data_IF_610012613543
#
_entry.id   IF_610012613543
#
_cell.length_a   1.000
_cell.length_b   1.000
_cell.length_c   1.000
_cell.angle_alpha   90.00
_cell.angle_beta   90.00
_cell.angle_gamma   90.00
#
_symmetry.space_group_name_H-M   'P 1'
#
loop_
_entity.id
_entity.type
_entity.pdbx_description
1 polymer ?
#
# COMPACT_ATOMS: atom_id res chain seq x y z
N UNK A 1 6.74 -1.50 24.45
CA UNK A 1 6.51 -2.54 24.24
C UNK A 1 5.44 -3.36 24.81
N UNK A 2 4.67 -2.64 25.71
CA UNK A 2 3.44 -3.04 26.69
C UNK A 2 2.47 -3.05 25.64
N UNK A 3 2.37 -1.86 24.66
CA UNK A 3 1.25 -2.05 23.70
C UNK A 3 0.77 -3.49 23.28
N UNK A 4 1.99 -3.91 22.49
CA UNK A 4 2.07 -5.02 21.85
C UNK A 4 1.59 -6.19 22.47
N UNK A 5 1.84 -6.38 24.25
CA UNK A 5 1.38 -6.97 25.44
C UNK A 5 0.02 -7.05 25.84
N UNK A 6 -0.73 -5.87 25.89
CA UNK A 6 -1.79 -5.75 25.66
C UNK A 6 -2.57 -5.96 24.72
N UNK A 7 -2.37 -5.58 23.45
CA UNK A 7 -3.18 -5.82 22.71
C UNK A 7 -3.49 -7.54 22.08
N UNK A 8 -2.17 -7.90 22.47
CA UNK A 8 -2.27 -9.91 22.28
C UNK A 8 -1.73 -9.60 21.00
N UNK A 9 -0.46 -9.32 20.71
CA UNK A 9 0.38 -8.71 19.07
C UNK A 9 1.57 -9.16 19.53
N UNK A 10 1.72 -10.34 20.32
CA UNK A 10 3.47 -11.04 20.32
C UNK A 10 3.60 -12.23 19.22
N UNK A 11 4.56 -11.68 18.30
CA UNK A 11 4.72 -13.30 17.32
C UNK A 11 6.55 -13.09 17.32
N UNK A 12 6.92 -14.61 17.40
CA UNK A 12 7.90 -14.59 17.11
C UNK A 12 8.23 -14.56 15.39
N UNK A 13 9.59 -13.60 15.28
CA UNK A 13 9.88 -13.51 13.89
C UNK A 13 10.18 -14.94 12.65
N UNK A 14 8.95 -15.09 11.69
CA UNK A 14 9.16 -15.88 11.04
C UNK A 14 9.84 -16.84 10.20
N UNK A 15 10.23 -17.80 9.98
CA UNK A 15 11.50 -18.59 9.52
C UNK A 15 11.29 -19.37 8.55
N UNK A 16 10.17 -19.28 7.91
CA UNK A 16 9.92 -19.99 6.56
C UNK A 16 8.55 -18.91 6.08
N UNK A 17 7.86 -19.49 5.08
CA UNK A 17 6.81 -18.89 4.04
C UNK A 17 5.28 -19.29 5.02
N UNK A 18 5.43 -20.32 5.59
CA UNK A 18 3.90 -20.95 6.44
C UNK A 18 3.90 -19.94 7.66
N UNK A 19 5.01 -19.87 8.47
CA UNK A 19 5.05 -19.00 9.84
C UNK A 19 4.64 -17.39 9.73
N UNK A 20 5.19 -16.91 8.11
CA UNK A 20 5.00 -15.94 8.12
C UNK A 20 3.63 -15.82 7.28
N UNK A 21 2.69 -16.70 6.23
CA UNK A 21 1.31 -16.52 6.62
C UNK A 21 0.40 -16.64 7.62
N UNK A 22 0.71 -17.65 8.37
CA UNK A 22 0.17 -17.07 9.79
C UNK A 22 0.26 -16.33 10.33
N UNK A 23 1.25 -15.66 10.77
CA UNK A 23 0.85 -14.06 11.57
C UNK A 23 0.19 -13.04 10.51
N UNK A 24 0.64 -12.93 8.85
CA UNK A 24 -0.04 -12.39 8.07
C UNK A 24 -1.37 -12.46 8.42
N UNK A 25 -2.11 -13.82 8.08
CA UNK A 25 -3.35 -13.50 8.27
C UNK A 25 -4.13 -13.75 9.88
N UNK A 26 -2.95 -13.45 10.50
CA UNK A 26 -3.69 -13.13 12.39
C UNK A 26 -3.80 -11.65 12.05
N UNK A 27 -2.82 -10.63 11.27
CA UNK A 27 -3.35 -9.46 11.44
C UNK A 27 -3.85 -9.08 10.31
N UNK A 28 -4.14 -9.61 9.06
CA UNK A 28 -6.00 -9.48 8.18
C UNK A 28 -6.92 -9.78 9.10
N UNK A 29 -7.32 -10.70 9.89
CA UNK A 29 -8.40 -11.03 10.87
C UNK A 29 -8.57 -10.06 11.75
N UNK A 30 -7.47 -9.59 12.83
CA UNK A 30 -7.72 -8.52 13.69
C UNK A 30 -7.92 -7.41 13.47
N UNK A 31 -7.32 -6.88 12.50
CA UNK A 31 -7.68 -5.38 11.42
C UNK A 31 -8.94 -5.84 10.93
N UNK A 32 -9.49 -6.73 10.92
CA UNK A 32 -10.61 -6.74 9.31
C UNK A 32 -9.99 -6.24 8.18
N UNK A 33 -9.19 -6.28 7.53
CA UNK A 33 -8.72 -6.09 5.96
C UNK A 33 -9.66 -6.74 5.23
N UNK A 34 -10.12 -5.50 4.53
CA UNK A 34 -11.37 -6.32 3.21
C UNK A 34 -10.81 -6.31 2.12
N UNK A 35 -9.69 -5.52 1.80
CA UNK A 35 -8.88 -5.64 0.46
C UNK A 35 -8.01 -7.14 0.14
N UNK A 36 -7.52 -7.52 -0.92
CA UNK A 36 -6.63 -8.61 -1.33
C UNK A 36 -5.41 -8.43 -0.63
N UNK A 37 -5.20 -8.91 0.80
CA UNK A 37 -3.92 -9.05 1.22
C UNK A 37 -2.83 -10.39 0.86
N UNK A 38 -1.67 -9.50 0.58
CA UNK A 38 -0.61 -10.24 -0.20
C UNK A 38 0.57 -10.66 0.39
N UNK A 39 1.61 -11.74 0.32
CA UNK A 39 2.66 -12.19 1.07
C UNK A 39 3.75 -11.46 -0.09
N UNK A 40 4.81 -10.74 0.70
CA UNK A 40 5.79 -10.92 0.05
C UNK A 40 6.88 -11.90 -0.26
N UNK A 41 7.63 -12.34 -1.27
CA UNK A 41 8.60 -13.49 -1.29
C UNK A 41 9.23 -13.33 0.23
N UNK A 42 9.66 -14.79 0.83
CA UNK A 42 10.63 -14.52 1.82
C UNK A 42 12.02 -13.81 1.74
N UNK A 43 12.34 -13.88 0.40
CA UNK A 43 13.80 -12.77 -0.06
C UNK A 43 12.97 -11.17 0.30
N UNK A 44 11.62 -10.97 0.67
CA UNK A 44 11.90 -9.76 0.83
C UNK A 44 12.40 -8.24 -0.63
N UNK A 45 11.58 -8.99 -1.50
CA UNK A 45 11.84 -8.64 -3.31
C UNK A 45 11.32 -7.15 -3.40
N UNK A 46 9.97 -7.13 -2.95
CA UNK A 46 8.79 -6.20 -2.84
C UNK A 46 9.22 -5.18 -2.50
N UNK A 47 9.65 -5.26 -0.94
CA UNK A 47 9.95 -4.47 0.24
C UNK A 47 11.11 -4.12 -0.04
N UNK A 48 12.18 -4.46 -0.75
CA UNK A 48 13.23 -3.91 -0.87
C UNK A 48 12.96 -3.06 -2.26
N UNK A 49 12.30 -3.54 -3.33
CA UNK A 49 12.10 -2.71 -4.69
C UNK A 49 11.01 -1.35 -4.42
N UNK A 50 10.62 -1.46 -3.23
CA UNK A 50 9.64 -0.36 -2.84
C UNK A 50 9.94 0.48 -1.39
N UNK A 51 11.54 -0.05 -0.70
CA UNK A 51 11.45 0.96 0.74
C UNK A 51 10.45 0.57 1.38
N UNK A 52 9.94 -0.41 1.61
CA UNK A 52 8.81 -0.62 2.47
C UNK A 52 8.67 -0.39 3.68
N UNK A 53 9.57 -0.90 4.10
CA UNK A 53 10.46 -0.41 5.91
C UNK A 53 9.93 0.38 6.04
N UNK A 54 9.30 0.60 7.55
CA UNK A 54 8.78 -0.09 8.25
C UNK A 54 7.00 -0.43 7.84
N UNK A 55 6.58 0.46 7.34
CA UNK A 55 5.30 0.53 6.66
C UNK A 55 5.29 1.89 5.36
N UNK A 56 4.58 1.51 4.71
CA UNK A 56 4.01 2.32 2.98
C UNK A 56 3.05 2.40 2.15
N UNK A 57 2.66 3.48 1.98
CA UNK A 57 1.59 3.96 1.42
C UNK A 57 2.54 3.83 -0.50
N UNK A 58 1.78 3.63 -1.10
CA UNK A 58 1.94 3.60 -2.33
C UNK A 58 1.28 3.93 -3.67
N UNK A 59 0.78 4.73 -4.61
CA UNK A 59 -0.24 5.00 -5.53
C UNK A 59 0.51 4.76 -6.53
N UNK A 60 -0.15 3.43 -7.68
CA UNK A 60 0.37 4.18 -8.56
C UNK A 60 -0.54 3.51 -9.81
N UNK A 61 -0.67 4.71 -10.84
CA UNK A 61 -1.26 5.09 -11.98
C UNK A 61 -1.49 3.73 -12.75
N UNK A 62 -2.71 3.82 -14.35
CA UNK A 62 -2.74 2.64 -15.06
C UNK A 62 -1.82 2.85 -16.07
N UNK A 63 -0.95 3.64 -16.02
CA UNK A 63 0.53 3.15 -16.54
C UNK A 63 1.85 2.57 -15.82
N UNK A 64 1.80 2.23 -14.68
CA UNK A 64 2.38 1.61 -14.04
C UNK A 64 3.66 2.64 -13.11
N UNK A 65 3.18 4.04 -13.28
CA UNK A 65 3.71 5.08 -12.56
C UNK A 65 3.70 5.32 -11.25
N UNK A 66 4.45 5.10 -10.49
CA UNK A 66 4.19 5.95 -8.68
C UNK A 66 3.91 7.11 -8.77
N UNK A 67 2.52 7.73 -8.76
CA UNK A 67 2.78 9.04 -8.48
C UNK A 67 2.26 9.56 -6.96
N UNK A 68 2.27 8.81 -5.67
CA UNK A 68 2.35 8.97 -4.63
C UNK A 68 3.18 7.97 -4.13
N UNK A 69 3.89 8.19 -2.82
CA UNK A 69 4.72 7.73 -2.14
C UNK A 69 4.71 8.25 -0.45
N UNK A 70 4.51 7.43 0.38
CA UNK A 70 4.51 7.97 1.88
C UNK A 70 5.68 8.25 2.53
N UNK A 71 5.66 9.06 3.91
CA UNK A 71 6.67 9.07 4.38
C UNK A 71 6.62 7.35 5.44
N UNK A 72 7.55 6.96 6.25
CA UNK A 72 7.75 5.97 6.90
C UNK A 72 6.99 6.00 7.73
N UNK A 73 6.33 4.61 8.18
CA UNK A 73 5.08 5.19 9.34
C UNK A 73 5.82 4.76 10.58
N UNK A 74 5.27 4.63 11.34
CA UNK A 74 3.45 5.01 11.42
C UNK A 74 3.31 6.07 11.67
N UNK A 75 4.19 7.14 11.72
CA UNK A 75 4.07 8.59 11.44
C UNK A 75 3.81 8.94 10.17
N UNK A 76 4.33 8.41 9.30
CA UNK A 76 3.80 9.00 7.87
C UNK A 76 2.92 7.97 7.41
N UNK A 77 2.11 7.51 7.80
CA UNK A 77 1.00 6.93 7.46
C UNK A 77 -0.26 7.45 7.63
N UNK A 78 -0.66 8.26 6.47
CA UNK A 78 -1.51 9.20 6.74
C UNK A 78 -2.68 8.63 4.84
N UNK A 79 -3.89 8.22 5.36
CA UNK A 79 -4.88 7.71 4.68
C UNK A 79 -5.57 9.23 3.75
N UNK A 80 -5.85 10.37 4.29
CA UNK A 80 -5.69 11.34 4.07
C UNK A 80 -4.95 11.89 2.88
N UNK A 81 -3.46 11.79 3.31
CA UNK A 81 -2.84 12.35 1.88
C UNK A 81 -2.83 11.49 0.66
N UNK A 82 -3.28 9.95 0.83
CA UNK A 82 -3.42 9.12 0.08
C UNK A 82 -5.12 9.12 -0.69
N UNK A 83 -5.73 9.47 0.09
CA UNK A 83 -7.11 10.06 -0.97
C UNK A 83 -7.15 11.63 -1.68
N UNK A 84 -6.16 12.57 -1.03
CA UNK A 84 -5.99 13.63 -1.66
C UNK A 84 -5.08 13.24 -3.31
N UNK A 85 -4.60 12.67 -3.03
CA UNK A 85 -3.76 11.75 -4.18
C UNK A 85 -4.59 10.55 -5.20
N UNK A 86 -5.38 10.86 -4.91
CA UNK A 86 -6.07 9.66 -6.15
C UNK A 86 -7.40 10.38 -6.43
N UNK A 87 -7.97 11.83 -5.79
CA UNK A 87 -8.49 12.68 -6.38
C UNK A 87 -7.99 13.25 -7.24
N UNK A 88 -6.41 13.97 -6.73
CA UNK A 88 -5.73 14.42 -8.31
C UNK A 88 -5.78 13.39 -9.41
N UNK A 89 -5.24 12.25 -9.45
CA UNK A 89 -4.85 11.53 -10.08
C UNK A 89 -6.33 11.19 -10.98
N UNK A 90 -7.77 11.50 -10.79
CA UNK A 90 -8.84 11.18 -11.30
C UNK A 90 -9.44 12.46 -12.10
N UNK A 91 -8.91 13.74 -11.41
CA UNK A 91 -9.31 14.81 -12.36
C UNK A 91 -8.12 14.72 -13.73
N UNK A 92 -6.85 14.47 -12.90
CA UNK A 92 -5.84 14.22 -14.13
C UNK A 92 -6.30 13.45 -15.68
N UNK A 93 -6.80 12.24 -14.92
CA UNK A 93 -7.33 11.36 -15.83
C UNK A 93 -8.79 11.71 -16.89
N UNK A 94 -9.30 12.78 -16.32
CA UNK A 94 -10.77 13.22 -16.26
C UNK A 94 -10.31 14.40 -17.58
N UNK A 95 -9.40 15.28 -17.28
CA UNK A 95 -9.34 16.40 -18.11
C UNK A 95 -8.18 15.94 -19.39
N UNK A 96 -7.17 14.95 -19.56
CA UNK A 96 -6.76 13.90 -20.79
C UNK A 96 -7.63 13.13 -21.37
N UNK A 97 -8.80 12.71 -20.89
CA UNK A 97 -10.36 12.13 -21.82
C UNK A 97 -10.92 13.12 -22.56
N UNK A 98 -10.80 14.61 -21.93
CA UNK A 98 -11.37 15.56 -22.74
C UNK A 98 -10.64 16.49 -23.98
N UNK A 99 -9.30 16.28 -23.88
CA UNK A 99 -8.67 16.97 -24.47
C UNK A 99 -8.24 15.84 -25.68
N UNK A 100 -8.74 14.46 -25.64
CA UNK A 100 -8.04 13.51 -27.14
C UNK A 100 -9.44 13.96 -27.65
N UNK A 101 -10.68 14.40 -27.53
CA UNK A 101 -12.29 14.50 -28.00
C UNK A 101 -12.10 15.85 -28.96
N UNK A 102 -11.34 17.23 -28.52
CA UNK A 102 -11.18 18.11 -29.66
C UNK A 102 -10.41 17.71 -30.52
N UNK A 103 -10.34 16.80 -31.70
CA UNK A 103 -9.61 17.07 -33.19
C UNK A 103 -10.81 16.79 -34.33
N UNK A 104 -11.21 17.68 -34.42
CA UNK A 104 -11.88 17.40 -35.82
C UNK A 104 -10.56 17.84 -37.00
N UNK A 105 -10.64 16.74 -37.45
CA UNK A 105 -9.79 16.86 -39.16
C UNK A 105 -10.27 17.71 -39.68
N UNK A 106 -9.38 18.60 -40.75
CA UNK A 106 -10.23 19.20 -41.77
C UNK A 106 -11.25 18.76 -42.75
#
# INVERSE_FOLDING_TARGET
MESNIKDQVLFATPKNEEERAFVAGACVRKLGIKFPAVLDQFGNSTEQAYTGWPDRIYLIDQNGRVTYKSKPGPFGFKADELAKALATLNLSTAAKTQTAQIDPRP
#
